data_IF_229661560855
#
_entry.id   IF_229661560855
#
_cell.length_a   1.000
_cell.length_b   1.000
_cell.length_c   1.000
_cell.angle_alpha   90.00
_cell.angle_beta   90.00
_cell.angle_gamma   90.00
#
_symmetry.space_group_name_H-M   'P 1'
#
loop_
_entity.id
_entity.type
_entity.pdbx_description
1 polymer ?
#
# COMPACT_ATOMS: atom_id res chain seq x y z
N UNK A 1 -16.00 13.93 30.01
CA UNK A 1 -17.00 14.08 29.44
C UNK A 1 -18.09 14.08 30.56
N UNK A 2 -18.67 12.70 31.02
CA UNK A 2 -19.54 12.25 31.43
C UNK A 2 -19.12 12.38 33.09
N UNK A 3 -18.36 12.04 33.83
CA UNK A 3 -17.59 12.11 35.15
C UNK A 3 -16.93 13.11 35.44
N UNK A 4 -16.40 14.19 34.82
CA UNK A 4 -15.36 15.28 35.20
C UNK A 4 -16.33 16.86 35.29
N UNK A 5 -15.62 17.33 36.15
CA UNK A 5 -16.50 18.63 36.28
C UNK A 5 -16.04 19.56 35.33
N UNK A 6 -15.26 19.42 34.41
CA UNK A 6 -15.09 19.98 32.90
C UNK A 6 -16.66 19.89 32.22
N UNK A 7 -16.99 21.19 32.10
CA UNK A 7 -18.32 21.66 31.06
C UNK A 7 -18.26 21.24 29.70
N UNK A 8 -19.37 20.45 29.66
CA UNK A 8 -19.40 19.42 28.16
C UNK A 8 -20.55 20.45 27.67
N UNK A 9 -20.17 21.05 25.94
CA UNK A 9 -21.00 21.18 25.52
C UNK A 9 -22.40 20.83 25.15
N UNK A 10 -23.16 21.46 25.25
CA UNK A 10 -24.64 21.07 25.47
C UNK A 10 -25.89 21.48 24.71
N UNK A 11 -26.70 21.61 23.76
CA UNK A 11 -27.27 22.25 23.19
C UNK A 11 -28.78 23.05 24.28
N UNK A 12 -29.73 24.04 23.78
CA UNK A 12 -30.49 24.14 24.36
C UNK A 12 -31.76 23.09 25.23
N UNK A 13 -31.44 21.96 24.57
CA UNK A 13 -32.16 20.68 25.26
C UNK A 13 -31.48 19.99 26.26
N UNK A 14 -30.25 20.04 26.43
CA UNK A 14 -29.29 19.34 27.00
C UNK A 14 -28.68 18.55 26.80
N UNK A 15 -28.62 18.15 25.32
CA UNK A 15 -27.81 17.09 24.85
C UNK A 15 -26.37 17.28 24.53
N UNK A 16 -25.59 16.19 24.38
CA UNK A 16 -24.37 16.07 24.91
C UNK A 16 -23.86 16.79 23.40
N UNK A 17 -23.14 17.03 23.04
CA UNK A 17 -22.64 17.51 21.60
C UNK A 17 -21.08 17.43 21.35
N UNK A 18 -20.67 16.42 20.19
CA UNK A 18 -19.50 15.86 20.23
C UNK A 18 -19.62 16.09 18.97
N UNK A 19 -18.15 16.82 18.63
CA UNK A 19 -17.51 17.13 17.03
C UNK A 19 -16.55 16.07 16.59
N UNK A 20 -17.54 14.98 16.15
CA UNK A 20 -16.64 13.87 15.27
C UNK A 20 -18.36 13.01 14.67
N UNK A 21 -17.62 12.26 13.60
CA UNK A 21 -18.93 11.75 12.78
C UNK A 21 -18.74 10.53 13.08
N UNK A 22 -20.42 10.48 13.83
CA UNK A 22 -21.20 9.43 14.75
C UNK A 22 -21.48 8.34 13.69
N UNK A 23 -20.83 8.25 12.44
CA UNK A 23 -21.26 6.38 12.05
C UNK A 23 -20.91 5.83 12.41
N UNK A 24 -19.77 5.30 12.99
CA UNK A 24 -19.25 4.53 13.71
C UNK A 24 -19.34 4.59 15.17
N UNK A 25 -20.24 5.20 15.75
CA UNK A 25 -20.23 5.51 17.33
C UNK A 25 -20.96 4.34 17.48
N UNK A 26 -21.94 4.16 17.30
CA UNK A 26 -22.79 2.80 17.52
C UNK A 26 -22.15 1.61 18.09
N UNK A 27 -20.93 0.90 17.44
CA UNK A 27 -20.52 -0.06 17.63
C UNK A 27 -19.89 0.36 19.33
N UNK A 28 -19.06 1.46 19.53
CA UNK A 28 -18.10 2.14 20.37
C UNK A 28 -19.56 1.95 21.64
N UNK A 29 -20.86 2.18 21.49
CA UNK A 29 -22.00 2.55 22.75
C UNK A 29 -21.90 0.50 22.90
N UNK A 30 -22.33 -0.44 22.28
CA UNK A 30 -22.38 -1.62 22.25
C UNK A 30 -21.29 -1.83 23.01
N UNK A 31 -20.12 -2.07 22.49
CA UNK A 31 -18.94 -2.38 23.69
C UNK A 31 -19.06 -2.09 24.98
N UNK A 32 -19.52 -0.21 25.12
CA UNK A 32 -19.67 -0.10 26.42
C UNK A 32 -20.65 -0.91 27.68
N UNK A 33 -21.67 -0.60 26.36
CA UNK A 33 -23.16 -2.08 26.78
C UNK A 33 -22.86 -3.04 27.27
N UNK A 34 -22.32 -3.94 26.52
CA UNK A 34 -22.31 -5.26 26.76
C UNK A 34 -20.56 -5.79 26.82
N UNK A 35 -19.88 -4.96 26.67
CA UNK A 35 -18.39 -5.58 26.51
C UNK A 35 -18.43 -6.48 24.93
N UNK A 36 -19.05 -6.12 24.36
CA UNK A 36 -19.44 -7.19 22.44
C UNK A 36 -18.02 -6.27 22.09
N UNK A 37 -17.17 -7.00 21.69
CA UNK A 37 -16.02 -6.21 20.73
C UNK A 37 -16.75 -6.53 19.36
N UNK A 38 -16.28 -5.55 18.17
CA UNK A 38 -16.69 -5.36 16.34
C UNK A 38 -16.02 -6.30 15.88
N UNK A 39 -16.93 -7.04 14.58
CA UNK A 39 -16.05 -7.64 13.91
C UNK A 39 -16.12 -7.50 12.65
N UNK A 40 -16.97 -6.08 12.06
CA UNK A 40 -17.60 -5.20 10.97
C UNK A 40 -16.36 -3.63 11.35
N UNK A 41 -15.87 -3.44 10.12
CA UNK A 41 -15.64 -2.24 9.70
C UNK A 41 -14.22 -1.81 11.09
N UNK A 42 -13.52 -3.12 11.14
CA UNK A 42 -12.61 -2.88 12.36
C UNK A 42 -11.52 -1.26 12.48
N UNK A 43 -11.19 -1.28 11.17
CA UNK A 43 -10.24 0.29 11.12
C UNK A 43 -10.36 1.42 11.85
N UNK A 44 -11.87 1.25 10.99
CA UNK A 44 -12.61 2.30 11.68
C UNK A 44 -13.12 2.68 12.93
N UNK A 45 -13.29 1.45 13.19
CA UNK A 45 -14.09 1.65 14.88
C UNK A 45 -12.94 1.30 15.87
N UNK A 46 -11.26 1.19 15.21
CA UNK A 46 -10.39 1.27 15.94
C UNK A 46 -9.84 2.95 16.21
N UNK A 47 -10.27 4.06 15.38
CA UNK A 47 -9.83 5.10 15.24
C UNK A 47 -11.07 6.15 16.44
N UNK A 48 -11.87 5.33 16.28
CA UNK A 48 -13.41 5.98 17.05
C UNK A 48 -12.79 5.43 18.47
N UNK A 49 -12.32 4.62 18.62
CA UNK A 49 -11.68 3.80 20.02
C UNK A 49 -10.76 4.72 20.68
N UNK A 50 -9.66 4.95 19.76
CA UNK A 50 -8.55 5.52 20.14
C UNK A 50 -9.22 7.13 20.13
N UNK A 51 -9.94 7.70 19.73
CA UNK A 51 -10.67 9.20 19.63
C UNK A 51 -11.67 9.48 21.36
N UNK A 52 -12.12 8.25 21.49
CA UNK A 52 -12.78 8.47 22.79
C UNK A 52 -11.61 7.36 23.69
N UNK A 53 -10.97 7.19 23.67
CA UNK A 53 -10.18 6.70 24.56
C UNK A 53 -10.07 5.52 25.24
N UNK A 54 -10.73 4.63 24.92
CA UNK A 54 -11.18 3.45 25.22
C UNK A 54 -10.48 2.24 25.05
N UNK A 55 -9.29 2.56 26.23
CA UNK A 55 -8.33 1.75 25.80
C UNK A 55 -8.28 0.34 26.11
N UNK A 56 -9.48 -0.14 26.66
CA UNK A 56 -9.75 -1.84 26.62
C UNK A 56 -10.27 -2.39 25.15
N UNK A 57 -10.86 -1.49 24.70
CA UNK A 57 -11.35 -1.66 23.46
C UNK A 57 -10.20 -1.40 22.58
N UNK A 58 -9.44 -0.51 22.43
CA UNK A 58 -7.85 -0.48 21.66
C UNK A 58 -7.21 -1.38 21.22
N UNK A 59 -6.70 -2.23 22.93
CA UNK A 59 -5.89 -3.33 23.17
C UNK A 59 -6.33 -4.62 22.16
N UNK A 60 -7.62 -5.03 22.56
CA UNK A 60 -8.40 -6.13 21.99
C UNK A 60 -8.42 -5.94 20.11
N UNK A 61 -8.67 -4.45 19.55
CA UNK A 61 -9.02 -4.35 18.24
C UNK A 61 -7.30 -4.39 17.77
N UNK A 62 -6.25 -4.33 18.94
CA UNK A 62 -4.78 -4.28 18.17
C UNK A 62 -4.26 -5.69 17.54
N UNK A 63 -4.93 -6.36 18.71
CA UNK A 63 -4.46 -8.01 18.39
C UNK A 63 -5.36 -8.48 16.93
N UNK A 64 -6.18 -7.84 16.67
CA UNK A 64 -7.02 -8.65 15.52
C UNK A 64 -6.48 -8.32 14.11
N UNK A 65 -6.22 -9.07 12.92
CA UNK A 65 -5.40 -9.27 11.72
C UNK A 65 -5.46 -7.51 11.42
N UNK A 66 -6.81 -7.49 11.29
CA UNK A 66 -6.61 -5.92 10.02
C UNK A 66 -6.19 -4.94 10.80
N UNK A 67 -5.90 -4.77 11.77
CA UNK A 67 -5.22 -3.45 12.78
C UNK A 67 -3.61 -4.46 12.60
N UNK A 68 -3.36 -5.46 13.58
CA UNK A 68 -1.75 -6.28 13.75
C UNK A 68 -1.03 -6.28 12.36
N UNK A 69 -2.34 -6.93 11.31
CA UNK A 69 -1.18 -6.65 9.77
C UNK A 69 -0.88 -5.71 9.35
N UNK A 70 -1.87 -4.54 9.55
CA UNK A 70 -1.57 -2.85 9.08
C UNK A 70 -0.48 -2.26 9.73
N UNK A 71 -0.61 -2.55 11.04
CA UNK A 71 0.44 -1.65 12.50
C UNK A 71 1.71 -2.20 12.37
N UNK A 72 1.95 -3.84 12.31
CA UNK A 72 2.98 -4.34 12.67
C UNK A 72 3.35 -5.03 11.50
N UNK A 73 2.67 -6.00 11.31
CA UNK A 73 3.48 -6.91 9.93
C UNK A 73 3.92 -6.16 8.74
N UNK A 74 2.94 -5.15 8.13
CA UNK A 74 3.04 -4.72 6.66
C UNK A 74 4.22 -3.37 6.83
N UNK A 75 4.20 -2.92 8.31
CA UNK A 75 5.03 -1.72 8.38
C UNK A 75 6.48 -2.08 8.59
N UNK A 76 6.73 -3.40 9.25
CA UNK A 76 8.05 -4.34 9.38
C UNK A 76 8.56 -4.94 8.57
N UNK A 77 7.75 -5.00 7.75
CA UNK A 77 8.18 -5.79 6.15
C UNK A 77 8.46 -4.52 5.11
N UNK A 78 7.57 -3.71 5.54
CA UNK A 78 7.90 -2.13 4.16
C UNK A 78 9.50 -1.81 4.68
N UNK A 79 10.37 -1.58 6.28
CA UNK A 79 11.34 -1.67 6.68
C UNK A 79 12.53 -2.03 6.67
N UNK A 80 12.08 -3.02 5.63
CA UNK A 80 13.15 -3.93 4.64
C UNK A 80 13.60 -3.88 3.61
N UNK A 81 12.69 -2.64 2.77
CA UNK A 81 12.71 -2.41 1.29
C UNK A 81 13.47 -1.21 1.70
N UNK A 82 14.69 -0.94 0.47
CA UNK A 82 15.08 0.37 0.78
C UNK A 82 14.52 1.29 0.14
N UNK A 83 14.19 2.99 0.22
CA UNK A 83 13.50 3.78 -0.22
C UNK A 83 12.59 3.31 -0.63
N UNK A 84 11.76 2.79 -0.14
CA UNK A 84 10.31 2.47 -0.51
C UNK A 84 9.08 3.68 -0.72
N UNK A 85 9.60 4.17 0.30
CA UNK A 85 8.57 6.16 0.18
C UNK A 85 9.44 6.48 -0.75
N UNK A 86 10.42 7.08 -1.29
CA UNK A 86 11.09 7.61 -2.57
C UNK A 86 10.30 6.73 -4.01
N UNK A 87 10.81 5.66 -4.06
CA UNK A 87 10.67 4.86 -5.22
C UNK A 87 9.03 4.90 -5.38
N UNK A 88 8.23 4.91 -3.67
CA UNK A 88 6.27 4.62 -4.40
C UNK A 88 6.26 6.43 -5.11
N UNK A 89 6.88 7.43 -4.43
CA UNK A 89 6.52 9.01 -5.23
C UNK A 89 6.97 8.96 -6.46
N UNK A 90 7.82 8.51 -6.62
CA UNK A 90 8.99 8.17 -8.42
C UNK A 90 7.77 7.41 -9.47
N UNK A 91 7.76 6.34 -9.21
CA UNK A 91 6.29 5.50 -9.58
C UNK A 91 5.15 6.86 -10.13
N UNK A 92 4.74 7.14 -9.01
CA UNK A 92 3.37 8.18 -8.81
C UNK A 92 4.11 9.29 -9.48
N UNK A 93 4.97 9.87 -9.84
CA UNK A 93 5.66 10.81 -10.55
C UNK A 93 5.49 10.53 -12.23
N UNK A 94 6.08 9.49 -12.49
CA UNK A 94 6.11 8.52 -13.60
C UNK A 94 5.07 8.59 -14.54
N UNK A 95 3.90 7.83 -13.43
CA UNK A 95 2.74 7.84 -14.21
C UNK A 95 1.69 8.70 -14.32
N UNK A 96 2.09 9.75 -13.80
CA UNK A 96 1.41 11.03 -13.92
C UNK A 96 2.01 11.94 -15.18
N UNK A 97 3.06 12.09 -15.14
CA UNK A 97 3.91 11.71 -16.50
C UNK A 97 3.32 11.36 -17.68
N UNK A 98 3.42 10.38 -17.85
CA UNK A 98 2.64 9.77 -19.10
C UNK A 98 1.22 9.64 -19.21
N UNK A 99 0.24 9.91 -18.34
CA UNK A 99 -0.77 10.39 -18.24
C UNK A 99 -1.32 11.76 -19.30
N UNK A 100 -0.58 12.42 -19.42
CA UNK A 100 -1.03 13.66 -20.75
C UNK A 100 -1.22 13.12 -21.61
N UNK A 101 -2.90 13.11 -21.73
CA UNK A 101 -3.39 13.08 -23.20
C UNK A 101 -4.00 11.68 -23.26
N UNK A 102 -4.01 11.20 -22.01
CA UNK A 102 -3.76 9.48 -21.88
C UNK A 102 -5.15 8.65 -20.76
N UNK A 103 -6.03 7.90 -21.34
CA UNK A 103 -7.02 7.43 -20.82
C UNK A 103 -6.04 6.73 -19.27
N UNK A 104 -5.15 5.99 -20.07
CA UNK A 104 -4.35 5.14 -19.20
C UNK A 104 -2.51 5.32 -19.10
N UNK A 105 -1.83 5.17 -17.94
CA UNK A 105 -0.17 5.26 -18.26
C UNK A 105 0.25 3.90 -17.32
N UNK A 106 1.37 3.73 -18.02
CA UNK A 106 2.27 2.42 -17.65
C UNK A 106 3.59 2.48 -17.06
N UNK A 107 3.99 1.97 -15.93
CA UNK A 107 4.92 1.97 -15.55
C UNK A 107 5.72 0.95 -15.02
N UNK A 108 6.64 0.62 -15.35
CA UNK A 108 7.13 -0.57 -15.35
C UNK A 108 8.01 -1.04 -13.38
N UNK A 109 7.72 -1.38 -12.98
CA UNK A 109 8.58 -1.71 -11.79
C UNK A 109 9.48 -3.25 -12.12
N UNK A 110 10.61 -3.01 -10.88
CA UNK A 110 11.52 -4.16 -11.02
C UNK A 110 11.94 -3.92 -9.86
N UNK A 111 11.65 -5.48 -9.29
CA UNK A 111 11.52 -5.72 -7.95
C UNK A 111 12.68 -6.75 -8.11
N UNK A 112 13.67 -6.45 -7.36
CA UNK A 112 14.76 -7.18 -6.65
C UNK A 112 15.46 -7.78 -5.58
N UNK A 113 15.33 -9.03 -5.31
CA UNK A 113 15.58 -9.77 -3.94
C UNK A 113 17.45 -9.65 -3.65
N UNK A 114 18.21 -9.38 -4.49
CA UNK A 114 19.52 -9.48 -4.08
C UNK A 114 20.52 -8.70 -5.28
N UNK A 115 21.47 -8.27 -4.61
CA UNK A 115 22.37 -7.53 -5.37
C UNK A 115 22.65 -7.82 -6.86
N UNK A 116 23.21 -9.65 -6.62
CA UNK A 116 23.03 -10.52 -7.64
C UNK A 116 22.40 -9.84 -9.21
N UNK A 117 20.78 -9.88 -8.99
CA UNK A 117 19.77 -10.01 -9.43
C UNK A 117 19.59 -8.16 -10.10
N UNK A 118 19.93 -7.46 -8.63
CA UNK A 118 20.32 -6.22 -9.25
C UNK A 118 21.59 -5.62 -10.34
N UNK A 119 22.45 -6.23 -10.45
CA UNK A 119 23.46 -6.21 -11.42
C UNK A 119 22.90 -7.13 -12.77
N UNK A 120 22.14 -8.07 -12.71
CA UNK A 120 21.57 -9.04 -13.83
C UNK A 120 20.28 -7.75 -14.40
N UNK A 121 19.52 -6.99 -13.60
CA UNK A 121 18.67 -6.00 -13.89
C UNK A 121 18.79 -4.97 -14.98
N UNK A 122 20.10 -4.41 -14.87
CA UNK A 122 21.01 -2.89 -14.97
C UNK A 122 20.51 -2.66 -16.44
N UNK A 123 20.93 -3.97 -17.04
CA UNK A 123 21.57 -3.96 -18.87
C UNK A 123 19.75 -3.90 -19.18
N UNK A 124 18.82 -4.24 -18.71
CA UNK A 124 17.04 -4.44 -19.03
C UNK A 124 16.74 -2.99 -18.40
N UNK A 125 17.51 -2.56 -17.15
CA UNK A 125 16.60 -0.82 -16.98
C UNK A 125 17.27 0.06 -17.72
N UNK A 126 18.22 -0.26 -18.45
CA UNK A 126 18.94 0.91 -19.37
C UNK A 126 18.05 0.64 -20.83
N UNK A 127 18.03 -0.37 -21.32
CA UNK A 127 17.37 -0.64 -22.45
C UNK A 127 15.95 -0.31 -22.63
N UNK A 128 14.92 0.01 -21.40
CA UNK A 128 13.99 0.50 -21.16
C UNK A 128 14.08 2.00 -21.18
N UNK A 129 15.18 2.17 -20.39
CA UNK A 129 15.49 3.81 -20.46
C UNK A 129 15.56 4.50 -21.52
N UNK A 130 16.66 3.51 -22.87
CA UNK A 130 16.71 4.01 -24.36
C UNK A 130 15.65 3.71 -25.01
N UNK A 131 14.11 3.19 -24.55
CA UNK A 131 13.24 3.54 -25.21
C UNK A 131 11.98 4.47 -24.53
N UNK A 132 12.45 5.00 -23.77
CA UNK A 132 11.57 6.27 -22.71
C UNK A 132 10.60 5.62 -22.02
N UNK A 133 10.61 3.52 -21.72
CA UNK A 133 9.63 3.23 -21.02
C UNK A 133 10.11 4.04 -19.55
N UNK A 134 9.11 4.37 -18.92
CA UNK A 134 9.38 4.63 -17.25
C UNK A 134 9.75 3.48 -16.81
N UNK A 135 10.65 3.12 -15.42
CA UNK A 135 11.08 2.04 -14.92
C UNK A 135 10.99 2.64 -13.52
N UNK A 136 10.61 1.84 -12.30
CA UNK A 136 11.11 1.94 -11.26
C UNK A 136 11.85 0.44 -10.33
N UNK A 137 13.05 1.37 -9.64
CA UNK A 137 13.50 -0.13 -9.18
C UNK A 137 12.88 -0.26 -7.84
N UNK A 138 12.45 -1.47 -6.74
CA UNK A 138 12.65 -1.41 -5.50
C UNK A 138 13.69 -2.53 -5.25
N UNK A 139 14.39 -2.20 -4.36
CA UNK A 139 15.11 -3.10 -3.36
C UNK A 139 16.75 -2.81 -4.38
N UNK A 140 17.88 -3.92 -3.76
CA UNK A 140 17.86 -5.21 -3.44
C UNK A 140 17.26 -5.32 -1.88
N UNK A 141 16.31 -5.91 -1.47
CA UNK A 141 15.33 -6.37 -0.01
C UNK A 141 16.67 -6.90 0.77
N UNK A 142 16.16 -7.02 1.55
CA UNK A 142 16.87 -7.52 2.70
C UNK A 142 16.64 -9.15 2.55
N UNK A 143 17.26 -9.89 3.10
CA UNK A 143 16.15 -11.10 2.99
C UNK A 143 15.14 -11.09 3.94
N UNK A 144 13.95 -11.85 3.42
CA UNK A 144 12.55 -12.19 3.70
C UNK A 144 12.16 -11.25 2.99
N UNK A 145 12.28 -10.62 2.00
CA UNK A 145 10.83 -9.68 0.93
C UNK A 145 10.60 -10.34 0.26
N UNK A 146 9.29 -10.56 0.59
CA UNK A 146 8.87 -11.26 -1.12
C UNK A 146 8.03 -10.71 -1.78
N UNK A 147 8.32 -10.59 -3.03
CA UNK A 147 7.55 -9.75 -4.15
C UNK A 147 6.19 -9.78 -3.80
N UNK A 148 5.68 -10.70 -3.68
CA UNK A 148 4.11 -10.64 -4.25
C UNK A 148 3.74 -9.68 -3.03
N UNK A 149 4.15 -10.07 -1.73
CA UNK A 149 3.93 -9.34 -0.86
C UNK A 149 4.20 -7.82 -1.03
N UNK A 150 4.92 -7.34 -1.72
CA UNK A 150 5.63 -5.96 -1.69
C UNK A 150 4.97 -5.28 -2.95
N UNK A 151 4.18 -5.93 -4.28
CA UNK A 151 3.85 -5.78 -5.17
C UNK A 151 2.14 -5.25 -4.28
N UNK A 152 1.55 -6.48 -3.44
CA UNK A 152 0.28 -5.80 -2.77
C UNK A 152 0.55 -4.37 -1.91
N UNK A 153 1.66 -4.72 -1.58
CA UNK A 153 2.09 -3.05 -0.44
C UNK A 153 1.63 -2.22 -1.35
N UNK A 154 2.74 -1.55 -2.34
CA UNK A 154 2.40 -0.58 -3.86
C UNK A 154 0.88 -0.89 -3.74
N UNK A 155 0.49 -1.51 -4.39
CA UNK A 155 -1.35 -1.58 -5.12
C UNK A 155 -2.03 -0.88 -3.93
N UNK A 156 -1.45 -1.27 -2.46
CA UNK A 156 -2.20 -0.86 -1.18
C UNK A 156 -2.12 0.65 -1.08
N UNK A 157 -1.13 1.28 -1.27
CA UNK A 157 -0.27 2.31 -0.82
C UNK A 157 -1.24 3.52 -2.32
N UNK A 158 -0.84 2.92 -3.56
CA UNK A 158 -1.22 3.65 -4.26
C UNK A 158 -2.80 3.80 -4.49
N UNK A 159 -3.75 3.11 -4.24
CA UNK A 159 -5.10 3.12 -3.94
C UNK A 159 -5.14 3.62 -2.76
N UNK A 160 -5.04 3.87 -1.59
CA UNK A 160 -4.88 4.89 -0.57
C UNK A 160 -4.55 6.29 -0.67
N UNK A 161 -3.80 6.59 -1.97
CA UNK A 161 -3.92 8.16 -2.35
C UNK A 161 -4.87 7.94 -3.70
N UNK A 162 -5.86 7.33 -3.48
CA UNK A 162 -7.12 7.68 -4.25
C UNK A 162 -6.67 7.18 -5.98
N UNK A 163 -5.44 6.72 -6.42
CA UNK A 163 -5.64 5.80 -8.02
C UNK A 163 -5.75 4.74 -7.76
N UNK A 164 -6.24 4.67 -9.42
CA UNK A 164 -7.23 3.30 -9.98
C UNK A 164 -5.85 2.38 -10.40
N UNK A 165 -5.75 1.61 -10.52
CA UNK A 165 -4.15 0.74 -10.57
C UNK A 165 -4.47 -0.42 -10.66
N UNK A 166 -3.91 -1.33 -11.58
CA UNK A 166 -3.73 -2.67 -11.53
C UNK A 166 -2.38 -3.24 -11.94
N UNK A 167 -1.89 -4.10 -11.85
CA UNK A 167 -0.39 -4.98 -11.48
C UNK A 167 -0.56 -6.10 -11.84
N UNK A 168 0.45 -6.43 -13.29
CA UNK A 168 0.13 -7.38 -14.06
C UNK A 168 2.15 -7.92 -14.52
N UNK A 169 2.31 -8.86 -15.19
CA UNK A 169 3.09 -8.71 -15.86
C UNK A 169 4.01 -8.23 -16.77
N UNK A 170 5.25 -8.06 -16.64
CA UNK A 170 5.86 -7.27 -18.21
C UNK A 170 6.33 -8.03 -18.81
N UNK A 171 5.59 -7.95 -20.58
CA UNK A 171 6.46 -8.53 -21.15
C UNK A 171 6.58 -7.75 -22.82
N UNK A 172 7.53 -7.58 -23.02
CA UNK A 172 8.42 -6.95 -23.79
C UNK A 172 8.92 -7.71 -24.83
N UNK A 173 7.80 -8.18 -26.30
CA UNK A 173 8.47 -9.19 -26.95
C UNK A 173 9.55 -8.23 -27.93
N UNK A 174 9.55 -7.03 -28.00
CA UNK A 174 10.80 -6.36 -28.74
C UNK A 174 11.96 -7.01 -27.91
N UNK A 175 12.15 -6.89 -26.67
CA UNK A 175 13.13 -7.34 -26.01
C UNK A 175 13.49 -9.12 -26.16
N UNK A 176 12.64 -9.34 -26.41
CA UNK A 176 12.93 -11.10 -26.77
C UNK A 176 13.42 -11.25 -28.15
N UNK A 177 13.40 -10.39 -28.93
CA UNK A 177 13.56 -10.69 -30.22
C UNK A 177 14.92 -10.16 -30.26
N UNK A 178 15.75 -8.83 -29.57
CA UNK A 178 16.96 -8.10 -29.71
C UNK A 178 17.85 -9.04 -28.73
N UNK A 179 17.54 -9.51 -27.51
CA UNK A 179 18.24 -10.26 -26.27
C UNK A 179 17.29 -11.57 -25.94
N UNK A 180 17.43 -12.18 -26.72
CA UNK A 180 16.83 -13.87 -26.93
C UNK A 180 17.53 -14.74 -25.48
N UNK A 181 18.94 -14.28 -25.13
CA UNK A 181 19.78 -15.42 -23.98
C UNK A 181 19.20 -14.65 -22.81
N UNK A 182 19.21 -13.54 -22.48
CA UNK A 182 18.81 -12.45 -21.53
C UNK A 182 17.39 -12.66 -21.28
N UNK A 183 16.22 -13.20 -22.21
CA UNK A 183 15.21 -13.00 -22.46
C UNK A 183 14.72 -14.14 -21.80
N UNK A 184 15.53 -15.25 -22.16
CA UNK A 184 15.22 -16.40 -21.62
C UNK A 184 15.74 -16.74 -20.15
N UNK A 185 16.81 -15.84 -19.83
CA UNK A 185 17.14 -16.02 -18.31
C UNK A 185 16.04 -15.45 -17.32
N UNK A 186 15.90 -14.06 -17.92
CA UNK A 186 14.36 -13.20 -16.90
C UNK A 186 13.11 -13.72 -16.91
N UNK A 187 13.01 -14.34 -17.96
CA UNK A 187 11.28 -14.42 -18.56
C UNK A 187 10.81 -16.21 -18.75
N UNK A 188 12.03 -16.95 -19.25
CA UNK A 188 11.42 -18.11 -19.46
C UNK A 188 12.73 -19.57 -18.33
N UNK A 189 13.58 -18.99 -17.77
CA UNK A 189 14.29 -20.13 -16.25
C UNK A 189 13.75 -19.57 -15.50
N UNK A 190 13.53 -18.59 -14.79
CA UNK A 190 13.23 -17.64 -13.49
C UNK A 190 11.54 -18.30 -12.92
N UNK A 191 11.67 -18.44 -11.92
CA UNK A 191 10.26 -18.87 -11.35
C UNK A 191 9.06 -18.17 -11.25
N UNK A 192 9.82 -16.83 -11.61
CA UNK A 192 8.79 -15.87 -11.34
C UNK A 192 9.86 -14.32 -11.63
N UNK A 193 9.62 -13.71 -12.91
CA UNK A 193 9.80 -12.66 -13.54
C UNK A 193 10.31 -11.04 -12.82
N UNK A 194 10.94 -10.45 -12.27
CA UNK A 194 11.70 -9.47 -11.75
C UNK A 194 10.88 -8.33 -12.18
N UNK A 195 10.50 -8.22 -13.66
CA UNK A 195 9.66 -6.85 -13.70
C UNK A 195 8.30 -7.25 -13.66
N UNK A 196 7.30 -5.94 -13.95
CA UNK A 196 6.09 -5.89 -13.98
C UNK A 196 5.22 -4.81 -14.14
N UNK A 197 4.06 -4.24 -14.60
CA UNK A 197 3.35 -3.08 -15.11
C UNK A 197 2.90 -3.24 -13.89
N UNK A 198 2.43 -1.73 -13.80
CA UNK A 198 1.55 -1.00 -12.78
C UNK A 198 0.86 -0.06 -14.15
N UNK A 199 -0.53 -0.59 -14.39
CA UNK A 199 -1.41 0.04 -14.96
C UNK A 199 -2.40 1.25 -14.68
N UNK A 200 -2.28 2.33 -14.95
CA UNK A 200 -3.04 2.98 -14.26
C UNK A 200 -4.08 4.15 -14.77
N UNK A 201 -5.14 4.07 -14.31
CA UNK A 201 -6.58 4.87 -14.99
C UNK A 201 -7.13 5.99 -14.70
N UNK A 202 -6.81 6.97 -15.08
CA UNK A 202 -7.14 8.57 -14.59
C UNK A 202 -8.40 9.04 -14.92
N UNK A 203 -9.54 8.89 -15.89
CA UNK A 203 -11.19 8.98 -16.14
C UNK A 203 -11.74 7.91 -17.05
#
# INVERSE_FOLDING_TARGET
>A
MFSSSASACKDAEGRFFIDHPGTFFHPILDYLRSGQVPIQHIPKVYREAQFYAIQPLVKLLEDMPQIFGEQVSRKQFLLQVPSYSENLELLLLLSRAEAVGRRTSEVVVCVVSSEEQAAQCAELIYYLASKKIPVVKFGPCKLGCDRKDLLRCLEIDIKARGYQVSCGTYNDVSFKHLYPHLYQQYFCYQVESPFCVFTFIWW
#
